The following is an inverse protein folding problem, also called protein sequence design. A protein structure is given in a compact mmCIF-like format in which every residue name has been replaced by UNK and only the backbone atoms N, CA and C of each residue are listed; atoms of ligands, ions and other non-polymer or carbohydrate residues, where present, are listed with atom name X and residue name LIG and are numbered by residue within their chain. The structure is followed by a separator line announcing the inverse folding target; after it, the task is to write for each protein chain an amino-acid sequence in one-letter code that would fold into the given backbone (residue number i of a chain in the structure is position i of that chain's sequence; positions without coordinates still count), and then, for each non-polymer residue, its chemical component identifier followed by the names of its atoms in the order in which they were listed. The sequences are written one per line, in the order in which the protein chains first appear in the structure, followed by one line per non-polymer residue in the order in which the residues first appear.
data_IF_047741299775
#
_entry.id   IF_047741299775
#
_cell.length_a   1.000
_cell.length_b   1.000
_cell.length_c   1.000
_cell.angle_alpha   90.00
_cell.angle_beta   90.00
_cell.angle_gamma   90.00
#
_symmetry.space_group_name_H-M   'P 1'
#
loop_
_entity.id
_entity.type
_entity.pdbx_description
1 polymer ?
#
# COMPACT_ATOMS: atom_id res chain seq x y z
N UNK A 1 45.56 7.76 -8.70
CA UNK A 1 44.55 8.64 -9.87
C UNK A 1 44.54 7.94 -10.96
N UNK A 2 45.36 7.40 -11.65
CA UNK A 2 45.27 6.63 -13.26
C UNK A 2 44.54 5.55 -12.52
N UNK A 3 44.56 4.57 -11.69
CA UNK A 3 44.26 3.62 -11.45
C UNK A 3 42.54 3.92 -11.43
N UNK A 4 42.30 4.59 -10.93
CA UNK A 4 40.77 4.85 -10.56
C UNK A 4 40.02 5.74 -11.90
N UNK A 5 41.02 6.34 -12.58
CA UNK A 5 40.32 6.77 -13.78
C UNK A 5 40.25 6.30 -15.06
N UNK A 6 40.88 4.94 -15.08
CA UNK A 6 40.66 3.82 -15.88
C UNK A 6 39.51 2.71 -15.07
N UNK A 7 39.04 3.13 -13.74
CA UNK A 7 38.35 1.51 -13.83
C UNK A 7 36.60 2.16 -14.08
N UNK A 8 36.32 1.32 -14.86
CA UNK A 8 34.97 0.96 -15.28
C UNK A 8 34.08 0.15 -15.24
N UNK A 9 32.53 0.13 -14.95
CA UNK A 9 32.05 -0.90 -15.07
C UNK A 9 32.01 -1.93 -15.54
N UNK A 10 32.36 -3.18 -14.91
CA UNK A 10 32.56 -4.22 -16.15
C UNK A 10 31.16 -4.86 -16.53
N UNK A 11 31.35 -5.56 -17.99
CA UNK A 11 30.44 -6.55 -17.90
C UNK A 11 29.25 -7.58 -17.11
N UNK A 12 28.47 -7.57 -16.65
CA UNK A 12 27.72 -8.55 -15.43
C UNK A 12 28.41 -7.76 -14.38
N UNK A 13 29.05 -6.69 -13.71
CA UNK A 13 29.54 -6.31 -12.82
C UNK A 13 28.25 -5.31 -12.34
N UNK A 14 27.80 -5.95 -11.10
CA UNK A 14 26.73 -4.93 -10.39
C UNK A 14 26.92 -3.84 -10.08
N UNK A 15 26.50 -2.32 -10.04
CA UNK A 15 26.26 -1.05 -9.94
C UNK A 15 27.23 -1.03 -8.40
N UNK A 16 26.71 -1.94 -7.37
CA UNK A 16 26.85 -1.66 -5.81
C UNK A 16 28.85 -2.46 -5.81
N UNK A 17 28.49 -3.65 -7.03
CA UNK A 17 30.40 -4.18 -6.70
C UNK A 17 31.24 -3.10 -7.35
N UNK A 18 31.29 -2.42 -8.10
CA UNK A 18 31.72 -1.29 -9.11
C UNK A 18 31.93 0.01 -8.14
N UNK A 19 31.11 0.41 -7.45
CA UNK A 19 30.92 1.64 -6.48
C UNK A 19 32.03 1.71 -5.73
N UNK A 20 31.61 -0.09 -4.53
CA UNK A 20 33.05 -0.19 -3.99
C UNK A 20 34.45 -0.07 -4.36
N UNK A 21 34.56 -0.81 -5.35
CA UNK A 21 35.86 -1.02 -6.03
C UNK A 21 36.15 0.20 -6.09
N UNK A 22 35.70 0.96 -7.09
CA UNK A 22 36.09 2.86 -6.92
C UNK A 22 36.28 3.39 -5.15
N UNK A 23 35.51 3.59 -4.50
CA UNK A 23 35.99 3.72 -3.19
C UNK A 23 36.72 3.20 -2.33
N UNK A 24 37.37 1.96 -2.74
CA UNK A 24 38.67 1.15 -2.01
C UNK A 24 40.08 1.78 -3.18
N UNK A 25 39.73 1.99 -4.16
CA UNK A 25 40.55 2.55 -4.85
C UNK A 25 40.68 4.08 -4.51
N UNK A 26 39.78 5.26 -3.91
CA UNK A 26 39.81 6.43 -3.33
C UNK A 26 40.46 6.31 -2.01
N UNK A 27 40.03 5.52 -1.28
CA UNK A 27 40.83 5.65 -0.31
C UNK A 27 42.54 5.24 0.15
N UNK A 28 42.77 4.27 -0.40
CA UNK A 28 44.36 4.10 -0.95
C UNK A 28 44.70 5.17 -1.26
N UNK A 29 44.02 6.58 -2.07
CA UNK A 29 44.77 7.92 -2.57
C UNK A 29 44.30 8.74 -1.42
N UNK A 30 43.58 8.65 -0.68
CA UNK A 30 43.37 9.57 0.90
C UNK A 30 44.50 9.61 1.19
N UNK A 31 45.52 8.43 1.33
CA UNK A 31 46.98 8.04 2.32
C UNK A 31 47.58 9.27 1.65
N UNK A 32 47.54 9.84 0.88
CA UNK A 32 48.67 10.72 0.34
C UNK A 32 48.31 12.18 0.26
N UNK A 33 48.88 13.08 1.12
CA UNK A 33 48.32 14.14 1.46
C UNK A 33 48.80 15.06 0.59
N UNK A 34 48.20 16.10 -0.13
CA UNK A 34 47.46 16.59 -0.92
C UNK A 34 47.02 16.79 -2.13
N UNK A 35 46.47 15.92 -2.45
CA UNK A 35 45.74 15.19 -3.99
C UNK A 35 44.85 16.12 -4.13
N UNK A 36 44.81 16.83 -5.40
CA UNK A 36 43.21 17.63 -6.05
C UNK A 36 42.12 16.39 -5.32
N UNK A 37 40.56 17.46 -5.22
CA UNK A 37 39.39 16.86 -4.67
C UNK A 37 38.99 15.49 -5.09
N UNK A 38 39.59 14.67 -4.71
CA UNK A 38 39.71 13.23 -4.83
C UNK A 38 38.41 13.07 -4.76
N UNK A 39 37.12 13.60 -3.79
CA UNK A 39 35.66 13.35 -3.81
C UNK A 39 35.15 13.65 -5.29
N UNK A 40 35.67 15.10 -5.90
CA UNK A 40 34.93 15.47 -7.38
C UNK A 40 35.33 14.25 -8.16
N UNK A 41 36.81 14.04 -8.31
CA UNK A 41 37.19 13.05 -9.11
C UNK A 41 36.38 11.55 -8.90
N UNK A 42 35.95 11.27 -7.79
CA UNK A 42 35.39 10.22 -7.38
C UNK A 42 33.84 9.82 -8.28
N UNK A 43 32.89 10.93 -7.61
CA UNK A 43 32.16 10.58 -8.40
C UNK A 43 32.06 10.91 -10.35
N UNK A 44 32.80 11.73 -10.42
CA UNK A 44 33.01 11.56 -12.11
C UNK A 44 33.84 10.43 -12.67
N UNK A 45 34.33 10.14 -11.94
CA UNK A 45 34.80 8.37 -12.62
C UNK A 45 33.15 7.60 -12.32
N UNK A 46 32.66 7.85 -10.97
CA UNK A 46 31.68 6.79 -11.00
C UNK A 46 30.83 6.89 -12.10
N UNK A 47 30.01 8.30 -12.42
CA UNK A 47 29.00 8.80 -13.78
C UNK A 47 29.93 7.88 -14.69
N UNK A 48 30.94 8.00 -15.10
CA UNK A 48 31.39 8.23 -16.61
C UNK A 48 31.55 6.76 -17.13
N UNK A 49 32.36 5.94 -15.84
CA UNK A 49 32.59 4.27 -15.64
C UNK A 49 31.18 3.34 -15.33
N UNK A 50 29.80 3.77 -15.48
CA UNK A 50 28.39 2.76 -15.30
C UNK A 50 28.11 2.49 -16.67
N UNK A 51 27.77 1.49 -16.54
CA UNK A 51 27.81 0.66 -17.77
C UNK A 51 26.04 1.13 -18.39
N UNK A 52 25.20 1.37 -18.05
CA UNK A 52 23.54 2.51 -18.16
C UNK A 52 23.81 3.76 -18.31
N UNK A 53 23.30 4.05 -19.93
CA UNK A 53 23.58 5.30 -20.22
C UNK A 53 22.12 5.80 -19.78
N UNK A 54 20.86 5.31 -19.20
CA UNK A 54 20.31 5.97 -18.75
C UNK A 54 20.74 6.92 -17.11
N UNK A 55 21.13 5.46 -16.34
CA UNK A 55 21.72 5.97 -15.12
C UNK A 55 23.05 6.68 -15.04
N UNK A 56 23.97 6.91 -16.08
CA UNK A 56 24.90 8.32 -16.20
C UNK A 56 24.30 9.35 -16.61
N UNK A 57 23.16 9.42 -17.20
CA UNK A 57 22.14 11.28 -17.31
C UNK A 57 21.67 11.49 -16.36
N UNK A 58 21.09 10.30 -15.37
CA UNK A 58 20.32 10.32 -14.37
C UNK A 58 21.57 11.07 -13.35
N UNK A 59 22.25 10.73 -13.49
CA UNK A 59 23.20 10.81 -12.04
C UNK A 59 24.44 12.13 -12.62
N UNK A 60 24.51 12.07 -13.70
CA UNK A 60 24.82 13.84 -14.11
C UNK A 60 23.78 14.70 -14.00
N UNK A 61 22.46 14.32 -14.29
CA UNK A 61 22.00 15.89 -13.55
C UNK A 61 21.78 15.53 -12.46
N UNK A 62 21.78 14.56 -11.23
CA UNK A 62 21.91 15.13 -9.68
C UNK A 62 22.80 15.63 -9.59
N UNK A 63 24.29 15.35 -10.11
CA UNK A 63 25.41 16.25 -9.54
C UNK A 63 25.45 17.64 -9.96
N UNK A 64 24.30 18.09 -11.30
CA UNK A 64 24.54 19.42 -11.38
C UNK A 64 23.26 20.30 -10.38
N UNK A 65 22.06 19.54 -10.29
CA UNK A 65 21.49 20.22 -9.12
C UNK A 65 22.12 20.41 -7.52
N UNK A 66 22.63 19.47 -7.28
CA UNK A 66 23.51 18.87 -5.93
C UNK A 66 24.85 19.71 -5.94
N UNK A 67 25.55 20.35 -5.88
CA UNK A 67 27.17 20.72 -6.37
C UNK A 67 27.61 19.84 -4.99
N UNK A 68 26.84 19.94 -4.01
CA UNK A 68 27.20 19.47 -2.35
C UNK A 68 27.08 18.13 -2.11
N UNK A 69 26.61 17.29 -2.62
CA UNK A 69 26.42 15.56 -2.80
C UNK A 69 27.17 14.60 -2.61
N UNK A 70 27.28 13.98 -1.00
CA UNK A 70 28.43 13.64 -1.05
C UNK A 70 28.33 11.91 -1.91
N UNK A 71 29.78 11.23 -2.03
CA UNK A 71 29.74 10.29 -3.02
C UNK A 71 28.73 9.12 -3.21
N UNK A 72 28.23 8.91 -1.26
CA UNK A 72 27.64 7.99 -0.59
C UNK A 72 26.36 8.15 -0.83
N UNK A 73 25.55 9.27 -0.62
CA UNK A 73 24.24 9.70 -1.31
C UNK A 73 24.33 9.49 -2.67
N UNK A 74 25.32 9.71 -3.56
CA UNK A 74 25.29 9.71 -4.97
C UNK A 74 25.16 7.83 -5.63
N UNK A 75 25.84 7.35 -4.29
CA UNK A 75 25.75 5.74 -4.67
C UNK A 75 24.34 5.27 -4.39
N UNK A 76 23.80 5.53 -3.35
CA UNK A 76 22.74 5.11 -2.77
C UNK A 76 21.31 4.93 -4.00
N UNK A 77 21.23 6.79 -4.26
CA UNK A 77 20.75 7.03 -4.71
C UNK A 77 20.64 6.37 -6.64
N UNK A 78 21.92 5.81 -7.29
CA UNK A 78 22.36 5.04 -8.03
C UNK A 78 21.81 3.53 -7.82
N UNK A 79 21.80 3.04 -6.58
CA UNK A 79 21.35 1.83 -6.33
C UNK A 79 19.77 1.45 -6.23
N UNK A 80 19.08 2.59 -6.25
CA UNK A 80 17.88 2.57 -6.10
C UNK A 80 17.01 2.49 -7.39
N UNK A 81 17.92 3.95 -7.81
CA UNK A 81 17.35 3.86 -9.98
C UNK A 81 17.85 2.32 -10.46
N UNK A 82 18.95 1.63 -10.20
CA UNK A 82 18.71 0.52 -10.82
C UNK A 82 18.06 -0.96 -10.71
N UNK A 83 17.52 -0.53 -9.15
CA UNK A 83 16.63 -1.95 -8.60
C UNK A 83 15.30 -0.96 -9.55
N UNK A 84 15.25 0.03 -9.82
CA UNK A 84 13.98 0.06 -10.63
C UNK A 84 13.79 -0.02 -12.01
N UNK A 85 14.65 0.23 -12.41
CA UNK A 85 15.14 -0.76 -13.90
C UNK A 85 14.29 -2.10 -13.94
N UNK A 86 14.96 -2.70 -13.20
CA UNK A 86 14.65 -4.15 -13.68
C UNK A 86 12.94 -4.72 -13.63
N UNK A 87 12.13 -3.40 -13.64
CA UNK A 87 10.82 -3.58 -13.47
C UNK A 87 9.68 -2.60 -14.83
N UNK A 88 10.94 -2.09 -15.33
CA UNK A 88 10.06 -1.87 -16.39
C UNK A 88 10.51 -2.20 -17.93
N UNK A 89 9.51 -2.43 -18.68
CA UNK A 89 10.02 -3.04 -20.28
C UNK A 89 10.62 -2.42 -21.04
N UNK A 90 11.73 -3.25 -21.48
CA UNK A 90 13.38 -2.30 -21.60
C UNK A 90 12.66 -1.86 -23.13
N UNK A 91 12.63 -0.81 -23.10
CA UNK A 91 12.71 0.75 -24.59
C UNK A 91 13.85 0.24 -25.23
N UNK A 92 14.09 -0.28 -26.13
CA UNK A 92 15.09 -0.36 -27.35
C UNK A 92 15.43 1.49 -27.78
N UNK A 93 16.88 1.22 -27.05
CA UNK A 93 17.46 3.25 -27.03
C UNK A 93 17.05 3.22 -28.60
N UNK A 94 16.49 4.11 -29.26
CA UNK A 94 16.68 5.30 -30.63
C UNK A 94 17.69 5.92 -30.44
N UNK A 95 18.93 6.22 -30.94
CA UNK A 95 20.29 6.54 -31.51
C UNK A 95 19.66 8.11 -31.04
N UNK A 96 20.06 9.16 -30.43
CA UNK A 96 19.51 10.32 -31.08
C UNK A 96 20.35 11.00 -32.50
N UNK A 97 19.62 11.15 -33.47
CA UNK A 97 19.52 11.76 -34.26
C UNK A 97 20.25 13.59 -34.00
N UNK A 98 21.26 13.99 -34.70
CA UNK A 98 20.99 15.17 -34.01
C UNK A 98 20.39 16.19 -35.46
N UNK A 99 19.34 16.56 -35.14
CA UNK A 99 18.64 17.58 -35.90
C UNK A 99 18.25 18.60 -34.58
N UNK A 100 18.60 19.89 -34.87
CA UNK A 100 18.06 21.00 -33.37
C UNK A 100 16.51 21.55 -34.06
N UNK A 101 15.56 20.78 -34.05
CA UNK A 101 14.04 21.00 -33.88
C UNK A 101 13.72 21.87 -33.24
N UNK A 102 13.52 23.18 -33.03
CA UNK A 102 12.70 23.95 -32.51
C UNK A 102 11.78 23.62 -31.73
N UNK A 103 11.31 22.85 -30.91
CA UNK A 103 9.96 22.58 -30.66
C UNK A 103 9.33 23.11 -30.20
N UNK A 104 8.69 23.24 -31.66
CA UNK A 104 7.34 23.79 -31.92
C UNK A 104 5.94 22.81 -30.67
N UNK A 105 5.45 24.00 -29.77
CA UNK A 105 4.77 22.90 -29.06
C UNK A 105 3.20 22.40 -29.92
N UNK A 106 3.01 21.00 -30.05
CA UNK A 106 1.93 19.82 -30.64
C UNK A 106 0.93 20.70 -29.49
N UNK A 107 0.11 21.33 -30.47
CA UNK A 107 -0.99 21.52 -29.61
C UNK A 107 -2.18 20.94 -29.15
N UNK A 108 -2.40 19.46 -30.17
CA UNK A 108 -2.69 18.34 -29.55
C UNK A 108 -2.18 17.95 -28.07
N UNK A 109 -1.04 17.72 -27.49
CA UNK A 109 -0.93 17.20 -27.00
C UNK A 109 -0.78 18.05 -25.74
N UNK A 110 -0.33 19.68 -26.02
CA UNK A 110 -0.88 20.37 -24.56
C UNK A 110 -2.41 19.83 -24.10
N UNK A 111 -3.50 19.95 -25.41
CA UNK A 111 -4.86 19.56 -24.73
C UNK A 111 -5.06 18.47 -23.90
N UNK A 112 -4.43 17.23 -24.56
CA UNK A 112 -4.42 16.16 -24.07
C UNK A 112 -4.22 15.82 -22.75
N UNK A 113 -3.03 16.94 -22.53
CA UNK A 113 -2.48 16.89 -20.68
C UNK A 113 -3.47 17.79 -19.86
N UNK A 114 -3.59 18.73 -20.58
CA UNK A 114 -4.77 19.33 -19.75
C UNK A 114 -6.02 18.67 -19.71
N UNK A 115 -6.35 17.80 -20.34
CA UNK A 115 -7.30 16.99 -20.25
C UNK A 115 -7.34 15.89 -19.14
N UNK A 116 -6.39 15.20 -18.95
CA UNK A 116 -5.59 14.37 -18.26
C UNK A 116 -5.62 15.17 -16.76
N UNK A 117 -4.95 16.07 -16.42
CA UNK A 117 -4.70 17.08 -15.45
C UNK A 117 -6.21 17.21 -14.65
N UNK A 118 -7.19 17.62 -15.74
CA UNK A 118 -8.45 18.11 -14.94
C UNK A 118 -9.35 16.71 -14.14
N UNK A 119 -9.08 15.68 -15.01
CA UNK A 119 -9.20 14.17 -14.53
C UNK A 119 -8.99 13.80 -13.35
N UNK A 120 -7.47 14.04 -13.28
CA UNK A 120 -7.02 13.55 -12.06
C UNK A 120 -7.43 14.41 -11.03
N UNK A 121 -7.45 15.77 -11.07
CA UNK A 121 -8.07 16.53 -9.86
C UNK A 121 -9.44 15.83 -9.60
N UNK A 122 -10.38 15.46 -10.54
CA UNK A 122 -11.89 14.87 -10.48
C UNK A 122 -11.72 13.88 -9.68
N UNK A 123 -10.55 12.87 -9.85
CA UNK A 123 -10.77 11.70 -9.38
C UNK A 123 -10.09 11.71 -7.96
N UNK A 124 -9.61 12.76 -7.66
CA UNK A 124 -8.70 13.00 -6.29
C UNK A 124 -10.02 13.20 -5.39
N UNK A 125 -10.98 14.28 -5.91
CA UNK A 125 -11.98 14.63 -5.43
C UNK A 125 -13.10 13.60 -4.65
N UNK A 126 -13.61 12.51 -5.62
CA UNK A 126 -14.19 11.77 -5.52
C UNK A 126 -13.30 10.55 -4.67
N UNK A 127 -11.96 10.44 -4.19
CA UNK A 127 -11.24 9.31 -3.61
C UNK A 127 -11.25 10.06 -2.22
N UNK A 128 -11.29 10.91 -2.42
CA UNK A 128 -11.60 11.97 -0.29
C UNK A 128 -13.40 11.43 -0.30
N UNK A 129 -14.16 11.73 -1.00
CA UNK A 129 -15.44 11.62 -0.43
C UNK A 129 -15.79 9.93 0.13
N UNK A 130 -15.16 9.36 -1.31
CA UNK A 130 -14.81 7.30 -0.52
C UNK A 130 -14.69 7.42 0.89
N UNK A 131 -13.04 8.13 0.81
CA UNK A 131 -12.61 8.18 2.48
C UNK A 131 -13.58 8.36 3.59
N UNK A 132 -14.20 9.72 3.57
CA UNK A 132 -14.65 10.41 4.16
C UNK A 132 -16.11 9.12 4.67
N UNK A 133 -17.06 8.78 3.18
CA UNK A 133 -17.53 7.62 3.61
C UNK A 133 -17.17 6.24 4.16
N UNK A 134 -15.74 5.82 3.95
CA UNK A 134 -15.37 4.89 4.51
C UNK A 134 -15.16 5.64 6.12
N UNK A 135 -14.63 6.27 6.30
CA UNK A 135 -14.57 6.49 8.16
C UNK A 135 -15.94 6.85 8.98
N UNK A 136 -16.85 7.32 8.25
CA UNK A 136 -18.48 6.86 8.81
C UNK A 136 -18.84 5.86 8.50
N UNK A 137 -18.90 5.03 7.92
CA UNK A 137 -19.35 3.23 8.24
C UNK A 137 -18.31 2.57 9.28
N UNK A 138 -17.41 3.01 9.30
CA UNK A 138 -16.41 2.57 10.02
C UNK A 138 -17.16 3.39 11.56
N UNK A 139 -17.23 4.34 11.93
CA UNK A 139 -17.56 4.79 13.04
C UNK A 139 -19.27 4.01 13.33
N UNK A 140 -20.06 4.09 12.16
CA UNK A 140 -21.39 3.23 12.41
C UNK A 140 -21.14 1.44 12.83
N UNK A 141 -20.25 0.75 12.46
CA UNK A 141 -19.93 -0.62 13.31
C UNK A 141 -18.92 -0.76 14.09
N UNK A 142 -18.37 0.44 14.76
CA UNK A 142 -17.51 0.85 16.14
C UNK A 142 -18.98 1.21 16.89
N UNK A 143 -20.16 1.68 16.69
CA UNK A 143 -21.11 1.99 17.81
C UNK A 143 -22.35 0.61 18.03
N UNK A 144 -22.18 0.08 16.53
CA UNK A 144 -22.92 -1.10 16.74
C UNK A 144 -21.79 -2.27 17.64
N UNK A 145 -20.90 -2.62 17.68
CA UNK A 145 -19.92 -3.50 18.39
C UNK A 145 -20.42 -3.21 20.00
N UNK A 146 -20.08 -1.70 20.29
CA UNK A 146 -20.34 -1.37 21.51
C UNK A 146 -21.44 -1.19 22.78
N UNK A 147 -22.78 -1.25 21.31
CA UNK A 147 -24.16 -0.86 21.60
C UNK A 147 -24.56 -2.54 22.02
N UNK A 148 -23.83 -3.39 21.03
CA UNK A 148 -23.92 -5.04 21.02
C UNK A 148 -23.47 -5.81 22.24
N UNK A 149 -22.59 -5.39 22.97
CA UNK A 149 -21.97 -5.64 23.95
C UNK A 149 -23.23 -5.64 24.96
N UNK A 150 -23.68 -4.54 25.08
CA UNK A 150 -24.84 -4.54 26.31
C UNK A 150 -26.21 -5.17 26.14
N UNK A 151 -26.70 -5.94 25.06
CA UNK A 151 -27.74 -6.19 24.51
C UNK A 151 -27.94 -7.78 24.69
N UNK A 152 -26.53 -8.54 24.64
CA UNK A 152 -26.24 -10.10 24.48
C UNK A 152 -26.82 -10.12 26.37
N UNK A 153 -25.96 -9.12 27.07
CA UNK A 153 -26.33 -8.95 28.96
C UNK A 153 -27.60 -9.17 29.05
N UNK A 154 -28.76 -8.25 28.46
CA UNK A 154 -29.87 -8.38 28.96
C UNK A 154 -31.09 -9.24 29.05
N UNK A 155 -30.81 -10.46 27.79
CA UNK A 155 -31.58 -11.60 27.72
C UNK A 155 -31.53 -12.41 29.32
N UNK A 156 -31.27 -12.18 30.26
CA UNK A 156 -31.08 -13.18 30.95
C UNK A 156 -31.62 -12.59 32.81
N UNK A 157 -32.40 -11.36 32.75
CA UNK A 157 -32.63 -11.22 34.32
C UNK A 157 -33.97 -10.79 34.08
N UNK A 158 -35.26 -10.67 33.49
CA UNK A 158 -36.42 -10.68 33.84
C UNK A 158 -36.31 -12.07 34.13
N UNK A 159 -36.55 -12.65 35.07
CA UNK A 159 -36.67 -13.55 35.73
C UNK A 159 -38.73 -12.96 35.79
N UNK A 160 -39.47 -13.30 34.68
CA UNK A 160 -40.83 -12.66 35.21
C UNK A 160 -41.69 -13.19 36.00
N UNK A 161 -42.11 -12.42 36.89
CA UNK A 161 -42.70 -12.94 38.16
C UNK A 161 -43.87 -13.74 37.92
N UNK A 162 -43.55 -15.12 37.79
CA UNK A 162 -44.63 -15.98 37.53
C UNK A 162 -45.61 -16.48 38.19
N UNK A 163 -45.75 -15.68 39.30
CA UNK A 163 -46.40 -15.39 40.74
C UNK A 163 -47.55 -15.13 40.24
N UNK A 164 -48.37 -14.26 39.39
CA UNK A 164 -49.12 -13.87 38.48
C UNK A 164 -50.00 -14.32 37.76
N UNK A 165 -49.30 -15.75 37.57
CA UNK A 165 -49.87 -16.53 35.75
C UNK A 165 -50.46 -17.63 36.42
N UNK A 166 -51.61 -17.74 36.04
CA UNK A 166 -52.44 -19.16 36.44
C UNK A 166 -52.38 -20.30 35.44
N UNK A 167 -51.91 -21.01 35.92
CA UNK A 167 -51.82 -22.51 34.94
C UNK A 167 -53.22 -22.92 34.33
N UNK A 168 -53.51 -22.89 33.11
CA UNK A 168 -54.63 -23.30 31.90
C UNK A 168 -55.27 -24.87 32.67
N UNK A 169 -54.18 -25.32 33.40
CA UNK A 169 -54.71 -26.97 33.29
C UNK A 169 -55.09 -27.24 35.26
N UNK A 170 -54.90 -26.53 35.49
CA UNK A 170 -55.16 -26.60 37.45
C UNK A 170 -55.17 -25.56 37.68
N UNK A 171 -55.58 -24.49 37.34
CA UNK A 171 -55.52 -23.02 37.95
C UNK A 171 -55.04 -22.49 39.10
N UNK A 172 -53.96 -23.24 39.12
CA UNK A 172 -52.79 -22.64 39.95
C UNK A 172 -51.88 -21.96 39.57
N UNK A 173 -51.46 -21.05 40.00
CA UNK A 173 -50.83 -19.99 39.91
C UNK A 173 -49.15 -20.59 40.02
N UNK A 174 -48.27 -19.46 39.06
CA UNK A 174 -46.55 -19.89 39.31
C UNK A 174 -45.57 -20.65 38.68
N UNK A 175 -46.69 -20.92 37.45
CA UNK A 175 -46.30 -22.05 36.46
C UNK A 175 -47.01 -22.24 35.02
N UNK A 176 -46.63 -22.12 33.76
CA UNK A 176 -46.78 -22.26 32.54
C UNK A 176 -48.33 -24.23 32.61
N UNK A 177 -48.90 -24.02 31.81
CA UNK A 177 -49.67 -25.10 31.12
C UNK A 177 -48.75 -26.47 30.78
N UNK A 178 -47.48 -26.07 30.35
CA UNK A 178 -46.51 -26.76 29.86
C UNK A 178 -45.43 -27.47 30.91
N UNK A 179 -45.55 -26.43 32.08
CA UNK A 179 -44.98 -26.75 33.36
C UNK A 179 -45.59 -27.76 34.66
N UNK A 180 -46.62 -27.73 34.00
CA UNK A 180 -47.50 -27.88 35.07
C UNK A 180 -48.01 -29.96 35.69
N UNK A 181 -47.44 -30.05 36.77
CA UNK A 181 -46.93 -31.58 37.23
C UNK A 181 -47.92 -31.50 37.40
N UNK A 182 -49.45 -32.13 37.15
CA UNK A 182 -50.05 -32.56 37.28
C UNK A 182 -50.84 -33.00 36.25
N UNK A 183 -50.77 -34.80 36.03
CA UNK A 183 -51.01 -35.25 34.42
C UNK A 183 -52.12 -34.96 33.99
N UNK A 184 -51.98 -34.75 32.63
CA UNK A 184 -52.73 -34.10 31.67
C UNK A 184 -54.11 -35.42 31.62
N UNK A 185 -55.47 -34.78 31.82
CA UNK A 185 -56.76 -35.42 31.68
C UNK A 185 -56.78 -35.86 30.34
N UNK A 186 -56.69 -37.45 30.40
CA UNK A 186 -56.56 -38.09 29.09
C UNK A 186 -57.68 -37.94 29.07
N UNK A 187 -58.11 -37.37 27.12
CA UNK A 187 -59.70 -37.77 27.06
C UNK A 187 -59.63 -38.88 26.50
N UNK A 188 -61.03 -39.52 27.08
CA UNK A 188 -62.03 -40.64 27.23
C UNK A 188 -62.15 -40.63 25.66
N UNK A 189 -61.76 -42.01 24.92
CA UNK A 189 -62.00 -42.08 23.82
C UNK A 189 -63.01 -41.90 23.47
N UNK A 190 -63.30 -41.00 22.45
CA UNK A 190 -63.95 -40.24 21.28
C UNK A 190 -64.77 -41.09 20.65
N UNK A 191 -65.80 -41.81 20.36
CA UNK A 191 -66.05 -42.77 20.13
C UNK A 191 -67.06 -41.94 18.98
N UNK A 192 -66.11 -41.82 17.37
CA UNK A 192 -66.52 -41.65 16.17
C UNK A 192 -67.03 -42.43 15.42
N UNK A 193 -67.75 -42.94 14.92
CA UNK A 193 -68.40 -43.72 14.21
C UNK A 193 -68.67 -42.70 12.71
N UNK A 194 -68.11 -42.24 11.76
CA UNK A 194 -68.74 -41.78 10.79
C UNK A 194 -69.10 -42.91 10.01
N UNK A 195 -70.77 -42.76 9.36
CA UNK A 195 -70.87 -43.08 7.88
C UNK A 195 -72.29 -42.44 7.92
N UNK A 196 -72.65 -41.04 6.72
CA UNK A 196 -72.40 -41.46 5.68
C UNK A 196 -73.65 -41.30 4.94
N UNK A 197 -73.65 -40.39 3.76
CA UNK A 197 -74.65 -40.41 2.99
C UNK A 197 -74.23 -38.84 2.38
#
# INVERSE_FOLDING_TARGET
MRELCNRVQRDGESVSTYAFALMKLSDKLKTFDGAPDVQGTLKEQFRDGLSDMVLRREVKRLMKDNATLSFVALRDWALDMSEESSNLPRRKAQKPGVYGMEATPNPQLSAILETLVTTVEKQTGILQELKNDQTALSKRVETLEMTGRTTEGRRTRQRADKSQIECYRCHKRGHYASECPNPVPVPGPSNRTGQGN
#
